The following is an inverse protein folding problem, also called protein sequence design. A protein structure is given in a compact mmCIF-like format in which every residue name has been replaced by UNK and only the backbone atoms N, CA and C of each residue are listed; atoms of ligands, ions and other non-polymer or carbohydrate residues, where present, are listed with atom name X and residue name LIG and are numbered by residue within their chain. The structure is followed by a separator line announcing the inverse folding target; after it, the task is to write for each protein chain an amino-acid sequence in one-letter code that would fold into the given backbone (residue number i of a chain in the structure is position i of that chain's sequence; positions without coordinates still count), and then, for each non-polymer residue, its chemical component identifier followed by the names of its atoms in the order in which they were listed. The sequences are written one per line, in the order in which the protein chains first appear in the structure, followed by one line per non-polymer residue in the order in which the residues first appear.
data_IF_931862197765
#
_entry.id   IF_931862197765
#
_cell.length_a   1.000
_cell.length_b   1.000
_cell.length_c   1.000
_cell.angle_alpha   90.00
_cell.angle_beta   90.00
_cell.angle_gamma   90.00
#
_symmetry.space_group_name_H-M   'P 1'
#
loop_
_entity.id
_entity.type
_entity.pdbx_description
1 polymer ?
#
# COMPACT_ATOMS: atom_id res chain seq x y z
N UNK A 1 -3.18 -7.04 28.01
CA UNK A 1 -4.51 -6.54 28.43
C UNK A 1 -5.32 -5.61 27.37
N UNK A 2 -6.76 -6.36 26.94
CA UNK A 2 -7.89 -5.48 25.99
C UNK A 2 -8.09 -4.63 26.30
N UNK A 3 -8.25 -3.54 25.76
CA UNK A 3 -8.59 -2.14 26.40
C UNK A 3 -10.25 -2.10 26.31
N UNK A 4 -10.76 -1.99 27.64
CA UNK A 4 -12.16 -1.75 27.66
C UNK A 4 -12.91 -0.61 26.38
N UNK A 5 -13.78 -0.86 25.55
CA UNK A 5 -14.48 -0.70 24.60
C UNK A 5 -15.74 -0.18 24.92
N UNK A 6 -16.19 0.62 25.10
CA UNK A 6 -17.27 1.48 25.72
C UNK A 6 -17.38 2.93 25.06
N UNK A 7 -18.29 3.54 24.05
CA UNK A 7 -18.84 4.81 24.24
C UNK A 7 -17.65 6.01 24.01
N UNK A 8 -17.46 6.57 22.60
CA UNK A 8 -17.90 8.23 22.47
C UNK A 8 -18.55 8.12 20.94
N UNK A 9 -19.90 8.75 20.91
CA UNK A 9 -19.93 8.78 19.31
C UNK A 9 -19.64 10.08 19.03
N UNK A 10 -19.39 10.32 17.41
CA UNK A 10 -20.13 11.59 16.67
C UNK A 10 -18.91 12.37 15.69
N UNK A 11 -19.74 12.42 14.30
CA UNK A 11 -19.16 13.25 13.22
C UNK A 11 -18.76 11.73 12.31
N UNK A 12 -19.47 11.67 10.85
CA UNK A 12 -20.50 12.82 10.11
C UNK A 12 -19.26 12.74 9.13
N UNK A 13 -19.92 11.75 8.21
CA UNK A 13 -19.31 12.07 6.98
C UNK A 13 -19.96 10.79 5.71
N UNK A 14 -20.82 11.58 5.30
CA UNK A 14 -21.75 11.10 3.82
C UNK A 14 -22.01 10.78 2.62
N UNK A 15 -21.24 9.97 2.26
CA UNK A 15 -20.66 9.50 1.15
C UNK A 15 -21.57 8.45 0.02
N UNK A 16 -22.34 8.50 -0.53
CA UNK A 16 -23.30 7.67 -1.78
C UNK A 16 -22.60 6.86 -2.18
N UNK A 17 -22.66 5.35 -2.00
CA UNK A 17 -22.18 4.52 -3.33
C UNK A 17 -23.61 3.82 -3.54
N UNK A 18 -23.79 3.32 -5.11
CA UNK A 18 -24.86 3.40 -5.55
C UNK A 18 -24.69 1.59 -5.55
N UNK A 19 -26.17 1.11 -5.33
CA UNK A 19 -26.22 -0.34 -5.20
C UNK A 19 -26.39 -1.14 -6.41
N UNK A 20 -25.95 -2.16 -6.81
CA UNK A 20 -26.32 -3.35 -7.79
C UNK A 20 -26.86 -4.51 -7.53
N UNK A 21 -27.57 -4.86 -7.29
CA UNK A 21 -28.71 -5.62 -7.59
C UNK A 21 -28.41 -6.82 -8.01
N UNK A 22 -28.16 -7.73 -8.39
CA UNK A 22 -27.83 -8.91 -9.35
C UNK A 22 -28.17 -10.46 -8.04
N UNK A 23 -29.32 -10.83 -8.22
CA UNK A 23 -29.77 -12.22 -7.56
C UNK A 23 -30.36 -12.20 -8.71
N UNK A 24 -30.51 -13.06 -9.68
CA UNK A 24 -31.71 -14.46 -10.66
C UNK A 24 -31.73 -15.37 -9.61
N UNK A 25 -33.53 -15.53 -9.30
CA UNK A 25 -33.55 -16.99 -8.60
C UNK A 25 -35.41 -16.97 -9.35
N UNK A 26 -35.23 -18.01 -10.07
CA UNK A 26 -36.52 -18.25 -11.09
C UNK A 26 -37.18 -19.52 -9.87
N UNK A 27 -38.40 -19.27 -9.27
CA UNK A 27 -38.77 -20.37 -9.00
C UNK A 27 -41.06 -20.28 -9.15
N UNK A 28 -41.45 -21.04 -9.79
CA UNK A 28 -42.35 -21.41 -10.59
C UNK A 28 -43.59 -21.69 -9.31
N UNK A 29 -44.47 -21.01 -9.15
CA UNK A 29 -45.93 -21.51 -8.95
C UNK A 29 -47.05 -20.55 -9.15
N UNK A 30 -47.99 -20.63 -10.00
CA UNK A 30 -49.31 -20.27 -10.43
C UNK A 30 -50.40 -20.82 -9.36
N UNK A 31 -51.02 -19.93 -8.64
CA UNK A 31 -52.51 -20.38 -8.66
C UNK A 31 -53.16 -19.27 -7.42
N UNK A 32 -54.38 -18.86 -8.01
CA UNK A 32 -55.34 -18.08 -7.74
C UNK A 32 -56.14 -17.68 -6.45
N UNK A 33 -56.42 -16.63 -5.96
CA UNK A 33 -57.41 -15.97 -5.55
C UNK A 33 -57.04 -14.73 -4.61
N UNK A 34 -58.45 -14.38 -4.50
CA UNK A 34 -58.44 -12.81 -4.45
C UNK A 34 -58.98 -12.03 -3.32
N UNK A 35 -58.26 -10.84 -3.45
CA UNK A 35 -59.01 -10.32 -1.96
C UNK A 35 -58.62 -10.06 -0.66
N UNK A 36 -58.01 -9.05 -0.16
CA UNK A 36 -58.19 -7.65 0.94
C UNK A 36 -57.07 -7.20 0.87
N UNK A 37 -56.45 -6.25 0.52
CA UNK A 37 -55.73 -5.10 1.32
C UNK A 37 -56.24 -4.56 2.22
N UNK A 38 -55.84 -4.88 3.35
CA UNK A 38 -56.13 -3.66 4.81
C UNK A 38 -55.28 -4.17 5.91
N UNK A 39 -54.21 -3.53 5.89
CA UNK A 39 -53.61 -3.58 7.57
C UNK A 39 -52.59 -4.78 8.30
N UNK A 40 -51.75 -5.34 7.34
CA UNK A 40 -50.71 -5.72 8.01
C UNK A 40 -49.67 -5.25 7.88
N UNK A 41 -49.90 -3.72 9.09
CA UNK A 41 -48.67 -3.12 10.10
C UNK A 41 -47.91 -4.01 10.10
N UNK A 42 -46.41 -3.61 9.63
CA UNK A 42 -45.56 -4.57 9.78
C UNK A 42 -44.99 -4.22 11.09
N UNK A 43 -45.18 -5.12 11.87
CA UNK A 43 -44.83 -5.09 13.51
C UNK A 43 -43.35 -5.72 13.31
N UNK A 44 -42.34 -4.67 13.16
CA UNK A 44 -41.03 -4.60 13.08
C UNK A 44 -40.87 -5.46 13.98
N UNK A 45 -40.76 -6.86 14.15
CA UNK A 45 -39.80 -7.50 15.27
C UNK A 45 -39.01 -7.12 15.99
N UNK A 46 -39.39 -6.58 17.59
CA UNK A 46 -38.58 -6.07 18.67
C UNK A 46 -37.94 -6.38 18.99
N UNK A 47 -36.45 -6.38 18.30
CA UNK A 47 -35.01 -6.82 18.32
C UNK A 47 -34.95 -7.04 19.92
N UNK A 48 -35.03 -8.01 20.31
CA UNK A 48 -34.64 -8.22 21.74
C UNK A 48 -33.04 -7.87 21.58
N UNK A 49 -32.50 -6.82 22.75
CA UNK A 49 -31.25 -6.23 23.07
C UNK A 49 -30.88 -7.54 24.20
N UNK A 50 -29.91 -7.50 24.29
CA UNK A 50 -29.38 -8.25 25.17
C UNK A 50 -28.95 -7.38 26.59
N UNK A 51 -29.10 -7.79 27.82
CA UNK A 51 -28.48 -7.39 28.68
C UNK A 51 -27.43 -6.79 29.16
N UNK A 52 -26.62 -5.77 29.94
CA UNK A 52 -25.29 -5.82 30.09
C UNK A 52 -24.58 -6.73 30.48
N UNK A 53 -24.96 -7.58 31.95
CA UNK A 53 -24.94 -8.49 31.95
C UNK A 53 -24.79 -10.23 31.59
N UNK A 54 -26.14 -9.97 30.33
CA UNK A 54 -25.60 -11.08 29.73
C UNK A 54 -24.46 -10.80 28.31
N UNK A 55 -24.14 -10.03 28.08
CA UNK A 55 -23.29 -9.38 27.77
C UNK A 55 -21.54 -9.89 28.07
N UNK A 56 -21.20 -9.45 28.99
CA UNK A 56 -20.28 -9.92 30.27
C UNK A 56 -19.95 -10.92 30.11
N UNK A 57 -21.15 -11.64 30.68
CA UNK A 57 -20.79 -13.17 30.49
C UNK A 57 -20.56 -13.65 29.20
N UNK A 58 -21.18 -13.70 28.55
CA UNK A 58 -20.72 -14.12 26.72
C UNK A 58 -19.57 -13.81 26.27
N UNK A 59 -18.75 -12.22 27.05
CA UNK A 59 -17.80 -12.21 26.70
C UNK A 59 -16.30 -12.42 27.50
N UNK A 60 -17.09 -12.74 28.59
CA UNK A 60 -15.84 -14.09 29.65
C UNK A 60 -15.75 -15.13 29.12
N UNK A 61 -16.75 -15.40 28.49
CA UNK A 61 -16.97 -17.10 27.62
C UNK A 61 -16.18 -17.16 26.62
N UNK A 62 -16.17 -15.79 25.69
CA UNK A 62 -15.83 -16.13 24.28
C UNK A 62 -13.83 -15.65 24.89
N UNK A 63 -13.45 -15.42 26.08
CA UNK A 63 -12.24 -15.59 26.17
C UNK A 63 -11.14 -16.50 25.93
N UNK A 64 -11.99 -17.60 26.26
CA UNK A 64 -11.78 -18.80 26.38
C UNK A 64 -12.47 -20.00 25.12
N UNK A 65 -13.31 -19.41 24.87
CA UNK A 65 -13.89 -20.39 23.62
C UNK A 65 -14.35 -19.47 22.44
N UNK A 66 -13.77 -18.83 21.78
CA UNK A 66 -14.53 -17.68 20.66
C UNK A 66 -15.03 -18.61 19.48
N UNK A 67 -15.31 -20.35 19.59
CA UNK A 67 -16.06 -20.78 18.64
C UNK A 67 -16.74 -22.16 19.70
N UNK A 68 -17.64 -21.44 20.17
CA UNK A 68 -18.66 -22.53 21.14
C UNK A 68 -19.08 -23.18 20.13
N UNK A 69 -19.02 -24.94 20.62
CA UNK A 69 -20.13 -26.42 20.07
C UNK A 69 -21.26 -25.91 20.64
N UNK A 70 -22.40 -26.97 19.65
CA UNK A 70 -23.34 -26.67 19.99
C UNK A 70 -24.18 -26.99 21.75
N UNK A 71 -22.99 -28.34 22.32
CA UNK A 71 -23.50 -28.26 23.70
C UNK A 71 -22.73 -27.24 25.16
N UNK A 72 -21.70 -26.43 24.42
CA UNK A 72 -21.66 -24.94 24.71
C UNK A 72 -22.51 -24.04 24.65
N UNK A 73 -23.25 -23.96 23.57
CA UNK A 73 -24.24 -22.89 23.50
C UNK A 73 -25.23 -23.56 24.19
N UNK A 74 -25.43 -24.43 23.91
CA UNK A 74 -26.38 -24.65 24.73
C UNK A 74 -26.51 -24.20 26.39
N UNK A 75 -25.42 -24.55 26.96
CA UNK A 75 -25.39 -24.57 28.32
C UNK A 75 -25.45 -23.24 28.45
N UNK A 76 -24.82 -22.37 28.08
CA UNK A 76 -24.43 -20.78 28.11
C UNK A 76 -25.83 -20.05 27.59
N UNK A 77 -26.61 -20.78 26.76
CA UNK A 77 -27.78 -20.44 26.55
C UNK A 77 -29.39 -20.18 27.96
N UNK A 78 -29.01 -21.71 28.38
CA UNK A 78 -29.72 -21.81 29.76
C UNK A 78 -29.28 -21.21 30.90
N UNK A 79 -27.71 -20.67 31.17
CA UNK A 79 -27.61 -20.09 31.95
C UNK A 79 -27.83 -18.24 31.99
N UNK A 80 -27.76 -17.78 30.60
CA UNK A 80 -28.60 -16.17 30.33
C UNK A 80 -29.77 -15.96 30.31
N UNK A 81 -30.18 -17.59 30.09
CA UNK A 81 -32.05 -17.26 29.72
C UNK A 81 -32.31 -16.79 28.37
N UNK A 82 -31.61 -17.12 27.17
CA UNK A 82 -31.73 -16.56 25.51
C UNK A 82 -31.94 -18.02 24.91
N UNK A 83 -32.71 -17.97 23.62
CA UNK A 83 -32.19 -18.98 22.83
C UNK A 83 -30.58 -19.19 22.15
N UNK A 84 -30.67 -20.53 21.93
CA UNK A 84 -29.25 -20.97 21.57
C UNK A 84 -28.40 -20.22 20.20
N UNK A 85 -29.84 -19.81 19.65
CA UNK A 85 -29.89 -19.18 17.98
C UNK A 85 -29.05 -17.81 18.48
N UNK A 86 -29.45 -16.91 19.31
CA UNK A 86 -28.88 -15.74 19.93
C UNK A 86 -27.53 -15.99 20.28
N UNK A 87 -27.24 -17.15 21.10
CA UNK A 87 -25.72 -17.34 21.53
C UNK A 87 -25.17 -17.14 20.27
N UNK A 88 -25.17 -18.37 19.25
CA UNK A 88 -24.65 -18.30 17.92
C UNK A 88 -24.22 -16.90 17.24
N UNK A 89 -25.32 -16.40 17.31
CA UNK A 89 -25.17 -15.03 16.47
C UNK A 89 -24.69 -13.99 17.12
N UNK A 90 -24.73 -14.07 18.36
CA UNK A 90 -23.67 -12.86 19.19
C UNK A 90 -22.46 -13.62 19.21
N UNK A 91 -21.67 -15.02 18.84
CA UNK A 91 -20.70 -15.37 19.28
C UNK A 91 -20.32 -15.15 17.29
N UNK A 92 -21.19 -14.99 16.15
CA UNK A 92 -20.60 -14.78 15.18
C UNK A 92 -20.02 -13.58 14.84
N UNK A 93 -21.28 -12.73 15.23
CA UNK A 93 -21.15 -10.96 15.31
C UNK A 93 -19.97 -10.57 15.98
N UNK A 94 -19.32 -11.04 17.24
CA UNK A 94 -18.28 -10.90 18.06
C UNK A 94 -16.84 -11.13 17.35
N UNK A 95 -17.53 -11.81 16.95
CA UNK A 95 -16.16 -12.22 15.78
C UNK A 95 -15.86 -11.46 14.71
N UNK A 96 -16.63 -11.23 13.98
CA UNK A 96 -16.64 -10.18 12.59
C UNK A 96 -16.43 -9.26 12.98
N UNK A 97 -16.86 -8.10 14.42
CA UNK A 97 -16.47 -7.12 14.89
C UNK A 97 -14.93 -7.07 15.22
N UNK A 98 -14.49 -7.78 15.86
CA UNK A 98 -12.88 -8.28 16.01
C UNK A 98 -12.40 -8.61 14.90
N UNK A 99 -12.39 -9.17 13.89
CA UNK A 99 -11.86 -9.07 12.56
C UNK A 99 -11.76 -7.77 11.96
N UNK A 100 -13.35 -6.93 11.70
CA UNK A 100 -13.29 -5.23 11.10
C UNK A 100 -12.10 -4.52 12.45
N UNK A 101 -12.24 -4.49 13.75
CA UNK A 101 -12.18 -3.37 14.38
C UNK A 101 -10.12 -4.17 13.93
N UNK A 102 -9.88 -4.80 13.82
CA UNK A 102 -7.90 -5.02 13.75
C UNK A 102 -7.73 -4.88 12.21
N UNK A 103 -8.68 -4.79 11.26
CA UNK A 103 -8.20 -4.59 10.09
C UNK A 103 -8.05 -2.98 9.98
N UNK A 104 -9.58 -2.35 10.15
CA UNK A 104 -9.01 -1.21 10.59
C UNK A 104 -7.80 -0.14 11.24
N UNK A 105 -7.79 -0.71 12.60
CA UNK A 105 -6.88 -0.74 13.08
C UNK A 105 -5.36 -0.78 12.26
N UNK A 106 -4.87 -1.63 11.50
CA UNK A 106 -3.62 -1.80 10.68
C UNK A 106 -3.99 -1.31 9.58
N UNK A 107 -5.01 -1.01 9.26
CA UNK A 107 -5.31 -0.06 7.88
C UNK A 107 -4.73 1.25 8.29
N UNK A 108 -5.33 2.05 9.44
CA UNK A 108 -5.20 3.27 10.14
C UNK A 108 -3.31 2.84 10.19
N UNK A 109 -3.08 2.47 10.93
CA UNK A 109 -1.46 2.12 10.70
C UNK A 109 -0.29 2.20 9.63
N UNK A 110 -0.57 1.34 8.88
CA UNK A 110 -0.17 1.25 7.54
C UNK A 110 -0.50 2.85 6.49
N UNK A 111 -1.95 3.16 6.79
CA UNK A 111 -2.19 4.54 6.34
C UNK A 111 -1.19 6.30 6.65
N UNK A 112 -1.06 6.23 8.15
CA UNK A 112 -0.10 6.61 8.95
C UNK A 112 1.20 6.42 8.36
N UNK A 113 1.51 5.45 8.48
CA UNK A 113 2.91 5.23 8.21
C UNK A 113 3.41 5.36 6.30
N UNK A 114 2.67 5.60 5.32
CA UNK A 114 2.70 5.89 4.42
C UNK A 114 2.79 7.02 3.79
N UNK A 115 1.97 7.36 4.89
CA UNK A 115 1.86 9.18 4.93
C UNK A 115 3.85 9.58 5.15
N UNK A 116 3.75 9.24 6.27
CA UNK A 116 5.33 9.58 6.79
C UNK A 116 6.09 9.13 5.56
N UNK A 117 6.36 7.90 5.09
CA UNK A 117 7.08 7.70 3.75
C UNK A 117 7.01 8.95 2.73
N UNK A 118 5.87 8.80 2.75
CA UNK A 118 6.00 9.45 1.40
C UNK A 118 5.79 11.38 1.69
N UNK A 119 5.76 11.63 3.07
CA UNK A 119 6.85 13.07 3.68
C UNK A 119 8.65 13.10 3.31
N UNK A 120 8.85 11.70 3.99
CA UNK A 120 9.94 11.77 3.87
C UNK A 120 10.71 11.15 1.97
N UNK A 121 9.80 10.77 1.68
CA UNK A 121 10.78 10.79 0.12
C UNK A 121 10.58 12.30 -0.30
N UNK A 122 9.49 12.74 -0.09
CA UNK A 122 9.53 14.07 -0.96
C UNK A 122 10.24 15.38 -0.56
N UNK A 123 11.01 14.73 0.98
CA UNK A 123 11.71 15.54 1.41
C UNK A 123 13.57 15.18 0.84
N UNK A 124 13.43 14.25 0.87
CA UNK A 124 14.34 13.38 0.10
C UNK A 124 14.91 13.71 -1.20
N UNK A 125 13.60 13.76 -2.04
CA UNK A 125 13.54 13.85 -3.45
C UNK A 125 13.93 15.55 -3.63
N UNK A 126 13.39 16.60 -3.01
CA UNK A 126 13.90 17.68 -2.96
C UNK A 126 15.37 18.24 -2.50
N UNK A 127 15.60 17.24 -1.43
CA UNK A 127 17.23 17.78 -1.19
C UNK A 127 17.86 17.14 -2.20
N UNK A 128 17.74 16.29 -2.63
CA UNK A 128 18.60 15.63 -4.60
C UNK A 128 18.11 16.62 -5.00
N UNK A 129 17.13 17.21 -5.57
CA UNK A 129 16.94 17.84 -6.39
C UNK A 129 17.79 19.33 -6.14
N UNK A 130 17.44 20.21 -4.90
CA UNK A 130 18.20 20.33 -4.51
C UNK A 130 20.07 20.72 -4.33
N UNK A 131 20.38 19.57 -4.00
CA UNK A 131 22.15 19.12 -4.28
C UNK A 131 22.53 19.23 -5.40
N UNK A 132 24.06 20.38 -5.08
CA UNK A 132 24.66 21.06 -6.29
C UNK A 132 25.94 20.66 -5.99
N UNK A 133 26.77 20.80 -7.19
CA UNK A 133 28.22 20.45 -7.12
C UNK A 133 28.90 21.64 -6.74
N UNK A 134 30.07 21.54 -5.69
CA UNK A 134 30.24 22.42 -5.20
C UNK A 134 31.60 23.18 -6.28
N UNK A 135 31.75 22.51 -7.57
CA UNK A 135 33.14 22.59 -8.01
C UNK A 135 32.19 23.86 -9.45
N UNK A 136 31.33 23.20 -9.60
CA UNK A 136 30.82 23.50 -11.37
C UNK A 136 29.50 24.14 -10.71
N UNK A 137 28.95 24.32 -9.32
CA UNK A 137 27.35 24.75 -9.22
C UNK A 137 26.07 24.50 -9.60
N UNK A 138 26.44 23.10 -10.76
CA UNK A 138 25.23 22.94 -11.59
C UNK A 138 24.49 21.68 -10.46
N UNK A 139 23.24 20.88 -10.82
CA UNK A 139 22.33 20.53 -10.01
C UNK A 139 22.57 19.04 -9.72
N UNK A 140 22.88 18.03 -9.35
CA UNK A 140 23.35 16.72 -9.08
C UNK A 140 22.24 15.66 -9.71
N UNK A 141 21.13 15.58 -9.53
CA UNK A 141 19.96 14.80 -9.92
C UNK A 141 19.94 14.64 -11.44
N UNK A 142 20.62 15.46 -12.24
CA UNK A 142 20.53 15.04 -14.05
C UNK A 142 22.19 14.02 -14.31
N UNK A 143 21.48 13.10 -14.46
CA UNK A 143 23.19 12.42 -15.58
C UNK A 143 23.59 13.09 -16.29
N UNK A 144 23.04 14.11 -17.07
CA UNK A 144 23.70 15.20 -18.16
C UNK A 144 24.57 16.19 -17.36
N UNK A 145 24.33 16.82 -16.05
CA UNK A 145 25.19 17.48 -15.52
C UNK A 145 26.26 16.73 -15.12
N UNK A 146 26.37 15.57 -14.74
CA UNK A 146 27.75 14.80 -14.23
C UNK A 146 28.76 14.53 -15.24
N UNK A 147 27.77 14.13 -16.83
CA UNK A 147 28.79 14.16 -18.14
C UNK A 147 29.57 15.52 -18.54
N UNK A 148 28.55 16.62 -18.09
CA UNK A 148 29.10 17.93 -18.19
C UNK A 148 30.26 18.20 -17.70
N UNK A 149 29.67 18.57 -16.24
CA UNK A 149 30.93 18.41 -15.57
C UNK A 149 31.93 17.80 -15.68
N UNK A 150 32.30 16.64 -16.24
CA UNK A 150 33.30 15.68 -16.44
C UNK A 150 33.93 16.43 -17.55
N UNK A 151 33.08 16.84 -18.92
CA UNK A 151 33.89 17.08 -19.85
C UNK A 151 34.53 18.32 -19.19
N UNK A 152 34.18 19.69 -18.47
CA UNK A 152 34.62 20.43 -17.92
C UNK A 152 36.20 20.38 -17.52
N UNK A 153 36.17 19.83 -16.69
CA UNK A 153 37.12 19.40 -15.55
C UNK A 153 38.31 18.49 -16.52
N UNK A 154 37.74 17.82 -17.36
CA UNK A 154 38.78 17.10 -18.91
C UNK A 154 39.17 18.19 -19.29
N UNK A 155 38.44 19.15 -19.81
CA UNK A 155 39.15 20.28 -20.67
C UNK A 155 40.17 21.19 -19.51
N UNK A 156 39.83 20.98 -18.47
CA UNK A 156 40.57 22.40 -17.53
C UNK A 156 41.86 21.30 -17.46
N UNK A 157 42.29 20.05 -17.16
CA UNK A 157 43.15 19.24 -17.18
C UNK A 157 44.19 19.16 -18.36
N UNK A 158 43.49 19.50 -19.90
CA UNK A 158 44.14 19.41 -20.67
C UNK A 158 44.60 20.44 -21.16
N UNK A 159 44.38 21.32 -20.75
CA UNK A 159 45.10 23.12 -20.67
C UNK A 159 45.99 23.05 -20.00
N UNK A 160 46.09 22.49 -18.68
CA UNK A 160 46.69 22.48 -17.51
C UNK A 160 47.78 21.22 -18.11
N UNK A 161 48.40 20.11 -18.72
CA UNK A 161 49.21 19.38 -19.45
C UNK A 161 49.76 20.35 -20.41
N UNK A 162 48.75 21.09 -21.00
CA UNK A 162 49.24 21.95 -22.72
C UNK A 162 50.21 22.84 -22.21
N UNK A 163 50.09 23.77 -20.86
CA UNK A 163 50.85 24.48 -19.87
C UNK A 163 51.82 23.92 -19.54
N UNK A 164 52.15 23.03 -18.70
CA UNK A 164 53.50 22.10 -18.28
C UNK A 164 54.58 21.40 -19.49
N UNK A 165 53.72 21.01 -20.27
CA UNK A 165 54.40 20.80 -21.71
C UNK A 165 55.23 21.70 -21.82
N UNK A 166 54.65 23.15 -22.27
CA UNK A 166 54.89 23.97 -23.29
C UNK A 166 56.07 24.48 -22.16
N UNK A 167 55.78 24.89 -21.06
CA UNK A 167 57.13 25.37 -19.90
C UNK A 167 58.42 23.89 -20.05
N UNK A 168 57.76 22.31 -20.53
CA UNK A 168 59.03 21.47 -19.79
C UNK A 168 59.43 21.69 -20.84
N UNK A 169 59.19 21.71 -22.26
CA UNK A 169 59.44 22.05 -23.89
C UNK A 169 61.04 23.45 -24.12
N UNK A 170 60.73 24.52 -22.79
CA UNK A 170 61.42 25.31 -23.20
C UNK A 170 62.85 25.07 -21.79
N UNK A 171 62.73 24.01 -20.80
CA UNK A 171 63.57 23.47 -20.48
C UNK A 171 64.57 22.81 -20.88
N UNK A 172 63.61 21.35 -21.70
CA UNK A 172 64.14 20.06 -21.91
C UNK A 172 64.75 20.14 -23.44
N UNK A 173 64.19 21.31 -24.08
CA UNK A 173 64.87 21.47 -25.83
C UNK A 173 63.88 20.13 -26.48
N UNK A 174 62.75 20.13 -27.13
CA UNK A 174 62.50 19.51 -27.91
C UNK A 174 62.94 17.79 -27.77
N UNK A 175 61.49 16.87 -27.27
CA UNK A 175 61.93 15.53 -27.70
C UNK A 175 61.05 15.56 -28.98
N UNK A 176 62.22 14.80 -29.76
CA UNK A 176 62.38 13.76 -30.82
C UNK A 176 60.67 13.42 -31.49
N UNK A 177 60.29 13.77 -32.52
CA UNK A 177 58.94 13.32 -33.02
C UNK A 177 58.27 11.90 -33.07
N UNK A 178 57.52 11.56 -33.24
CA UNK A 178 56.69 10.63 -33.59
C UNK A 178 55.89 9.71 -32.38
N UNK A 179 55.09 9.76 -32.24
CA UNK A 179 53.78 8.30 -32.47
C UNK A 179 52.88 9.20 -32.37
N UNK A 180 51.79 9.69 -33.41
CA UNK A 180 50.90 9.91 -33.09
C UNK A 180 49.99 8.64 -32.94
N UNK A 181 49.23 8.76 -31.49
CA UNK A 181 48.14 8.08 -30.71
C UNK A 181 46.91 9.02 -31.23
N UNK A 182 46.61 9.01 -33.09
CA UNK A 182 45.42 9.09 -33.71
C UNK A 182 44.27 8.36 -32.49
N UNK A 183 43.05 9.13 -32.01
CA UNK A 183 41.88 8.69 -31.29
C UNK A 183 40.84 8.52 -32.69
N UNK A 184 41.34 7.01 -33.05
CA UNK A 184 40.52 7.03 -34.27
C UNK A 184 38.70 6.51 -33.47
N UNK A 185 38.48 7.77 -34.45
CA UNK A 185 36.59 7.85 -33.69
C UNK A 185 35.60 7.27 -34.82
N UNK A 186 35.33 5.75 -34.15
CA UNK A 186 34.71 4.75 -35.11
C UNK A 186 34.30 3.98 -33.84
N UNK A 187 33.44 4.02 -32.98
CA UNK A 187 32.73 2.98 -32.13
C UNK A 187 31.11 3.91 -32.01
N UNK A 188 30.48 3.31 -33.12
CA UNK A 188 28.65 3.38 -32.48
C UNK A 188 28.19 3.50 -31.53
N UNK A 189 27.48 3.38 -30.47
CA UNK A 189 26.43 2.81 -29.79
C UNK A 189 25.31 2.25 -30.40
N UNK A 190 25.86 0.66 -30.77
CA UNK A 190 24.72 0.02 -30.79
C UNK A 190 24.39 0.15 -29.20
N UNK A 191 23.35 0.84 -29.42
CA UNK A 191 22.22 0.37 -28.30
C UNK A 191 21.65 -0.89 -28.16
N UNK A 192 21.60 -2.02 -28.01
CA UNK A 192 21.17 -3.26 -27.75
C UNK A 192 19.87 -2.93 -27.25
N UNK A 193 18.74 -2.35 -28.18
CA UNK A 193 17.44 -2.04 -27.56
C UNK A 193 16.66 -3.99 -27.90
N UNK A 194 17.35 -4.88 -28.25
CA UNK A 194 16.95 -6.15 -28.57
C UNK A 194 16.86 -7.28 -27.47
N UNK A 195 18.05 -6.90 -26.69
CA UNK A 195 18.29 -7.95 -25.50
C UNK A 195 17.05 -7.33 -24.65
N UNK A 196 17.03 -6.00 -24.61
CA UNK A 196 16.10 -6.03 -23.27
C UNK A 196 14.35 -6.55 -23.47
N UNK A 197 14.01 -6.90 -24.38
CA UNK A 197 12.91 -7.39 -24.99
C UNK A 197 12.53 -9.00 -24.72
N UNK A 198 14.15 -9.69 -24.81
CA UNK A 198 14.02 -10.90 -24.23
C UNK A 198 13.88 -11.33 -23.45
N UNK A 199 14.18 -10.21 -22.10
CA UNK A 199 14.16 -10.55 -20.99
C UNK A 199 12.79 -10.59 -19.93
N UNK A 200 11.67 -10.33 -21.04
CA UNK A 200 10.21 -9.64 -20.35
C UNK A 200 9.43 -10.89 -21.15
N UNK A 201 9.91 -12.47 -21.96
CA UNK A 201 9.18 -13.28 -22.30
C UNK A 201 9.36 -14.29 -21.39
N UNK A 202 9.78 -14.47 -20.68
CA UNK A 202 10.16 -15.70 -19.69
C UNK A 202 9.60 -15.58 -17.83
N UNK A 203 8.33 -15.12 -17.89
CA UNK A 203 7.50 -15.36 -16.32
C UNK A 203 5.84 -15.52 -17.02
N UNK A 204 5.38 -16.79 -17.53
CA UNK A 204 4.52 -17.60 -17.36
C UNK A 204 4.81 -18.89 -17.93
N UNK A 205 4.21 -19.82 -17.10
CA UNK A 205 3.91 -21.44 -17.49
C UNK A 205 5.09 -22.15 -16.07
N UNK A 206 4.46 -22.10 -15.06
CA UNK A 206 4.57 -23.37 -14.14
C UNK A 206 4.24 -23.26 -13.19
N UNK A 207 3.07 -24.14 -12.36
CA UNK A 207 2.23 -24.01 -11.68
C UNK A 207 1.48 -22.39 -11.55
#
# INVERSE_FOLDING_TARGET
MLPDMNSTASGGDESQRKTDDGINNKSSSEDLDNNSINNQELKRKRYHRQTPQQIQEMEAFFKQHPHPNNNQRKELSDKLGLEPLQVKFWFQNKRTQLKTWHEHHKNSHFRTENNELRAENMRCTEALSNARCRACGRAIADARTNEHCLRVENAQLREQVEYLAAILAKFVGKPLADDAITPSSTASPTTDIEAVRKLKGKQKIEE
#
